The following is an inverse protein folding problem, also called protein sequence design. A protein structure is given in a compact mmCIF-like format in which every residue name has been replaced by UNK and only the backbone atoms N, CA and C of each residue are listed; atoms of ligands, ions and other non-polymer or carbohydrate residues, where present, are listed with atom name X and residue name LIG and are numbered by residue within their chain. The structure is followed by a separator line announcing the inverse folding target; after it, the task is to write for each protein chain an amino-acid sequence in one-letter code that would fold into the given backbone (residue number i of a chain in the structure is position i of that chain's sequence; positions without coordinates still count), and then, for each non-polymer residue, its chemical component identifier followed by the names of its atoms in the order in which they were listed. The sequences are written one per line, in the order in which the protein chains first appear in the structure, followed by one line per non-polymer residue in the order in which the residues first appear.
data_IF_091031162157
#
_entry.id   IF_091031162157
#
_cell.length_a   1.000
_cell.length_b   1.000
_cell.length_c   1.000
_cell.angle_alpha   90.00
_cell.angle_beta   90.00
_cell.angle_gamma   90.00
#
_symmetry.space_group_name_H-M   'P 1'
#
loop_
_entity.id
_entity.type
_entity.pdbx_description
1 polymer ?
#
# COMPACT_ATOMS: atom_id res chain seq x y z
N UNK A 1 -13.24 -14.22 -54.05
CA UNK A 1 -13.68 -14.06 -52.64
C UNK A 1 -14.35 -12.66 -52.65
N UNK A 2 -14.88 -12.59 -51.94
CA UNK A 2 -14.88 -10.99 -51.14
C UNK A 2 -15.41 -11.00 -49.73
N UNK A 3 -15.17 -10.45 -49.19
CA UNK A 3 -15.43 -10.36 -47.58
C UNK A 3 -16.38 -9.46 -47.75
N UNK A 4 -17.31 -9.47 -46.61
CA UNK A 4 -18.74 -8.30 -46.37
C UNK A 4 -17.96 -8.02 -44.73
N UNK A 5 -17.92 -6.62 -44.60
CA UNK A 5 -18.32 -6.16 -43.41
C UNK A 5 -19.60 -5.19 -42.83
N UNK A 6 -19.60 -5.89 -41.85
CA UNK A 6 -21.36 -5.94 -41.19
C UNK A 6 -20.68 -4.93 -39.75
N UNK A 7 -21.58 -3.64 -40.50
CA UNK A 7 -21.03 -2.62 -38.92
C UNK A 7 -22.40 -2.51 -38.12
N UNK A 8 -22.66 -2.81 -36.79
CA UNK A 8 -24.10 -2.44 -35.82
C UNK A 8 -23.80 -1.71 -35.26
N UNK A 9 -24.64 -0.24 -35.25
CA UNK A 9 -25.01 1.07 -34.66
C UNK A 9 -24.74 0.71 -33.37
N UNK A 10 -24.44 1.08 -32.18
CA UNK A 10 -24.49 0.85 -30.82
C UNK A 10 -25.72 1.47 -30.38
N UNK A 11 -27.26 1.07 -29.82
CA UNK A 11 -27.96 2.02 -29.19
C UNK A 11 -27.75 2.90 -28.10
N UNK A 12 -28.40 3.98 -27.95
CA UNK A 12 -27.76 5.05 -27.22
C UNK A 12 -28.48 4.23 -25.46
N UNK A 13 -28.75 3.84 -25.35
CA UNK A 13 -28.93 2.48 -23.97
C UNK A 13 -27.64 1.93 -24.03
N UNK A 14 -27.05 1.12 -25.20
CA UNK A 14 -26.25 0.59 -24.61
C UNK A 14 -25.09 0.88 -24.31
N UNK A 15 -24.73 2.44 -24.78
CA UNK A 15 -23.55 3.33 -25.03
C UNK A 15 -23.45 4.12 -23.12
N UNK A 16 -25.27 4.39 -23.01
CA UNK A 16 -25.00 4.88 -21.27
C UNK A 16 -24.44 3.48 -20.76
N UNK A 17 -24.94 2.50 -20.54
CA UNK A 17 -24.94 1.45 -19.76
C UNK A 17 -23.22 1.15 -19.82
N UNK A 18 -22.51 1.49 -20.82
CA UNK A 18 -20.87 1.28 -20.89
C UNK A 18 -20.37 2.28 -20.51
N UNK A 19 -21.06 3.45 -20.54
CA UNK A 19 -20.14 4.88 -19.86
C UNK A 19 -20.31 4.72 -18.84
N UNK A 20 -21.61 4.38 -18.03
CA UNK A 20 -22.08 3.75 -16.64
C UNK A 20 -20.75 2.86 -15.93
N UNK A 21 -20.57 1.53 -16.39
CA UNK A 21 -19.81 0.23 -16.55
C UNK A 21 -18.25 1.23 -16.42
N UNK A 22 -17.82 2.26 -17.63
CA UNK A 22 -16.59 2.62 -17.39
C UNK A 22 -16.66 3.44 -16.21
N UNK A 23 -17.28 4.38 -16.10
CA UNK A 23 -17.20 5.37 -15.02
C UNK A 23 -17.03 4.41 -13.29
N UNK A 24 -17.22 2.98 -13.47
CA UNK A 24 -17.53 2.75 -12.41
C UNK A 24 -16.19 1.62 -11.67
N UNK A 25 -15.32 1.58 -12.99
CA UNK A 25 -14.36 0.90 -13.18
C UNK A 25 -13.18 1.74 -12.94
N UNK A 26 -13.29 2.68 -12.27
CA UNK A 26 -12.38 3.56 -12.02
C UNK A 26 -12.47 3.94 -10.47
N UNK A 27 -12.75 3.23 -9.56
CA UNK A 27 -11.44 3.14 -8.32
C UNK A 27 -10.32 3.13 -8.29
N UNK A 28 -9.37 4.12 -8.49
CA UNK A 28 -7.92 3.96 -8.44
C UNK A 28 -7.78 3.32 -7.15
N UNK A 29 -7.34 2.08 -7.31
CA UNK A 29 -7.10 0.97 -6.03
C UNK A 29 -5.47 2.08 -5.94
N UNK A 30 -5.46 3.66 -5.64
CA UNK A 30 -4.63 4.16 -4.82
C UNK A 30 -4.02 3.03 -4.25
N UNK A 31 -2.33 3.23 -4.27
CA UNK A 31 -1.57 2.82 -3.27
C UNK A 31 -1.43 2.76 -2.07
N UNK A 32 -1.73 1.97 -1.21
CA UNK A 32 -2.17 2.00 -0.08
C UNK A 32 -1.01 3.16 0.82
N UNK A 33 -1.56 3.82 1.49
CA UNK A 33 -0.55 4.74 2.17
C UNK A 33 0.04 3.98 3.49
N UNK A 34 1.39 3.94 3.23
CA UNK A 34 1.89 2.87 4.93
C UNK A 34 2.25 4.34 5.43
N UNK A 35 2.34 3.54 7.14
CA UNK A 35 2.56 4.39 8.06
C UNK A 35 3.16 3.22 9.26
N UNK A 36 4.31 3.76 9.91
CA UNK A 36 4.95 3.06 10.59
C UNK A 36 4.84 3.91 12.61
N UNK A 37 5.16 3.04 13.15
CA UNK A 37 5.22 3.62 14.37
C UNK A 37 5.87 2.76 15.11
N UNK A 38 7.33 3.39 15.68
CA UNK A 38 7.87 2.45 16.44
C UNK A 38 8.06 2.52 18.19
N UNK A 39 7.81 1.83 18.60
CA UNK A 39 7.41 1.24 20.44
C UNK A 39 8.80 1.23 20.61
N UNK A 40 9.30 1.93 21.45
CA UNK A 40 10.62 1.72 22.55
C UNK A 40 10.01 0.77 23.58
N UNK A 41 8.90 0.51 24.30
CA UNK A 41 8.27 -0.02 25.27
C UNK A 41 7.82 -1.77 24.78
N UNK A 42 7.77 -2.10 23.69
CA UNK A 42 7.59 -3.37 22.84
C UNK A 42 9.13 -3.75 22.21
N UNK A 43 9.59 -2.76 21.88
CA UNK A 43 10.96 -3.48 20.78
C UNK A 43 10.47 -3.76 19.68
N UNK A 44 9.64 -2.80 19.63
CA UNK A 44 8.72 -3.43 17.58
C UNK A 44 8.45 -1.70 17.15
N UNK A 45 8.15 -2.30 15.48
CA UNK A 45 7.69 -0.86 14.77
C UNK A 45 6.05 -1.69 14.53
N UNK A 46 4.99 -0.59 14.88
CA UNK A 46 3.66 -1.32 13.85
C UNK A 46 3.75 -0.80 12.79
N UNK A 47 3.33 -1.89 11.66
CA UNK A 47 2.55 -1.23 10.29
C UNK A 47 1.25 -1.01 10.19
N UNK A 48 0.68 -0.14 9.67
CA UNK A 48 -0.79 0.59 9.81
C UNK A 48 -0.67 0.75 8.13
N UNK A 49 -2.23 1.01 7.89
CA UNK A 49 -2.77 1.78 6.87
C UNK A 49 -3.57 2.79 7.11
N UNK A 50 -2.59 4.43 6.33
CA UNK A 50 -2.41 5.18 6.94
C UNK A 50 -3.94 5.66 6.15
N UNK A 51 -4.55 5.31 5.21
CA UNK A 51 -6.12 5.45 4.93
C UNK A 51 -7.09 4.99 5.91
N UNK A 52 -7.04 4.09 6.34
CA UNK A 52 -7.89 3.52 7.20
C UNK A 52 -7.57 2.85 8.78
N UNK A 53 -6.52 3.59 9.36
CA UNK A 53 -6.13 3.02 10.69
C UNK A 53 -6.49 1.70 10.93
N UNK A 54 -5.87 0.69 9.65
CA UNK A 54 -5.92 -0.71 9.71
C UNK A 54 -4.72 -1.26 10.42
N UNK A 55 -4.33 -2.16 11.38
CA UNK A 55 -3.00 -2.64 11.96
C UNK A 55 -2.76 -3.82 10.96
N UNK A 56 -1.70 -3.54 9.94
CA UNK A 56 -1.10 -3.88 8.99
C UNK A 56 0.08 -5.61 9.34
N UNK A 57 0.18 -5.31 10.72
CA UNK A 57 1.65 -5.93 11.69
C UNK A 57 2.05 -5.28 12.12
N UNK A 58 3.71 -6.18 12.58
CA UNK A 58 4.44 -5.38 13.87
C UNK A 58 6.04 -6.71 13.19
N UNK A 59 7.08 -5.83 13.86
CA UNK A 59 8.57 -6.10 13.28
C UNK A 59 9.20 -6.04 14.36
N UNK A 60 9.57 -7.17 14.89
CA UNK A 60 10.19 -7.02 16.35
C UNK A 60 12.14 -6.64 15.81
N UNK A 61 12.13 -5.48 16.85
CA UNK A 61 13.39 -4.92 16.05
C UNK A 61 14.32 -5.51 17.41
N UNK A 62 15.52 -5.87 16.48
CA UNK A 62 16.94 -6.55 17.70
C UNK A 62 17.32 -5.20 18.50
N UNK A 63 17.27 -5.21 19.62
CA UNK A 63 17.67 -3.92 20.27
C UNK A 63 19.26 -4.29 21.23
N UNK A 64 19.12 -5.29 21.67
CA UNK A 64 20.34 -5.26 22.97
C UNK A 64 20.40 -4.58 23.94
N UNK A 65 18.77 -4.39 24.34
CA UNK A 65 18.53 -3.25 25.63
C UNK A 65 19.01 -1.93 25.20
N UNK A 66 18.50 -1.36 23.75
CA UNK A 66 18.46 0.08 23.34
C UNK A 66 17.08 0.40 23.17
N UNK A 67 17.20 1.48 23.04
CA UNK A 67 15.79 2.46 22.63
C UNK A 67 15.82 2.34 21.33
N UNK A 68 14.31 2.49 20.85
CA UNK A 68 13.78 2.26 19.04
C UNK A 68 13.13 3.84 19.35
N UNK A 69 13.03 4.45 18.42
CA UNK A 69 12.19 5.71 18.55
C UNK A 69 12.03 6.09 17.00
N UNK A 70 12.97 6.69 16.15
CA UNK A 70 12.69 7.14 14.93
C UNK A 70 12.56 6.06 13.65
N UNK A 71 11.42 6.44 13.21
CA UNK A 71 11.01 5.50 11.89
C UNK A 71 10.83 6.81 10.71
N UNK A 72 10.84 5.93 9.48
CA UNK A 72 10.60 6.70 8.43
C UNK A 72 9.99 5.38 7.22
N UNK A 73 9.13 5.66 6.76
CA UNK A 73 8.60 5.07 5.08
C UNK A 73 9.15 5.96 3.87
N UNK A 74 9.74 5.29 2.52
CA UNK A 74 10.28 5.68 1.63
C UNK A 74 9.05 6.01 1.01
N UNK A 75 9.32 7.31 0.15
CA UNK A 75 8.17 8.06 -0.70
C UNK A 75 7.32 7.05 -1.49
N UNK A 76 7.79 5.86 -2.49
CA UNK A 76 7.32 5.22 -2.31
C UNK A 76 6.68 3.58 -1.94
N UNK A 77 6.91 3.60 -0.15
CA UNK A 77 5.89 2.86 0.19
C UNK A 77 6.62 1.35 0.83
N UNK A 78 8.04 1.38 -0.09
CA UNK A 78 8.40 -0.28 -0.38
C UNK A 78 9.14 -0.52 0.71
N UNK A 79 9.81 0.72 1.20
CA UNK A 79 10.96 0.21 2.64
C UNK A 79 10.60 1.16 4.03
N UNK A 80 10.90 0.51 4.83
CA UNK A 80 10.56 1.75 5.91
C UNK A 80 11.97 1.26 7.18
N UNK A 81 12.21 2.61 7.49
CA UNK A 81 13.75 2.56 8.59
C UNK A 81 13.10 2.62 9.86
N UNK A 82 14.15 2.13 10.58
CA UNK A 82 13.64 2.29 12.19
C UNK A 82 15.46 2.45 12.76
N UNK A 83 15.58 3.09 14.08
CA UNK A 83 16.39 3.31 15.01
C UNK A 83 16.26 2.82 16.28
N UNK A 84 17.58 2.09 16.62
CA UNK A 84 17.48 1.22 17.78
C UNK A 84 18.47 2.34 18.49
N UNK A 85 18.55 3.28 18.36
CA UNK A 85 19.70 4.40 19.16
C UNK A 85 21.52 4.19 19.43
N UNK A 86 21.48 1.89 18.84
CA UNK A 86 22.91 2.03 19.38
C UNK A 86 24.08 1.44 18.18
N UNK A 87 23.58 2.80 17.39
CA UNK A 87 24.46 3.16 16.15
C UNK A 87 23.91 1.95 15.26
N UNK A 88 23.02 1.51 14.77
CA UNK A 88 22.02 0.50 13.82
C UNK A 88 21.14 1.51 13.60
N UNK A 89 20.77 1.44 12.11
CA UNK A 89 19.33 1.34 11.50
C UNK A 89 19.20 -0.06 10.60
N UNK A 90 17.68 -0.57 10.85
CA UNK A 90 17.03 -1.40 10.40
C UNK A 90 16.49 -0.64 8.74
N UNK A 91 16.07 -1.50 8.37
CA UNK A 91 15.39 -1.13 6.79
C UNK A 91 14.41 -2.65 7.15
N UNK A 92 13.08 -2.47 6.71
CA UNK A 92 12.07 -3.16 6.65
C UNK A 92 11.19 -3.24 5.33
N UNK A 93 11.48 -4.47 4.82
CA UNK A 93 10.37 -4.80 3.72
C UNK A 93 9.06 -4.69 3.94
N UNK A 94 8.52 -3.49 3.39
CA UNK A 94 7.21 -3.27 3.59
C UNK A 94 6.30 -3.62 1.98
N UNK A 95 6.78 -4.79 1.39
CA UNK A 95 5.90 -5.22 0.37
C UNK A 95 5.48 -6.43 0.20
N UNK A 96 6.29 -7.35 1.65
CA UNK A 96 6.06 -8.53 2.18
C UNK A 96 4.97 -8.37 3.24
N UNK A 97 4.19 -7.54 3.81
CA UNK A 97 3.27 -7.78 4.29
C UNK A 97 1.65 -8.70 4.18
N UNK A 98 2.46 -9.84 4.20
CA UNK A 98 1.05 -10.10 4.27
C UNK A 98 0.01 -10.25 5.13
N UNK A 99 -1.51 -9.55 4.34
CA UNK A 99 -2.63 -10.06 4.87
C UNK A 99 -3.47 -11.18 5.46
#
# INVERSE_FOLDING_TARGET
MQAKITTHKLGKPVAVLVLLMLTLCFTTAGAQTIGMVASNGSKSVTIFDADTDAILGAVSIPTYGSVVGDCAVLADGTLGFVTNFASSVYVIDLTTLSL
#
